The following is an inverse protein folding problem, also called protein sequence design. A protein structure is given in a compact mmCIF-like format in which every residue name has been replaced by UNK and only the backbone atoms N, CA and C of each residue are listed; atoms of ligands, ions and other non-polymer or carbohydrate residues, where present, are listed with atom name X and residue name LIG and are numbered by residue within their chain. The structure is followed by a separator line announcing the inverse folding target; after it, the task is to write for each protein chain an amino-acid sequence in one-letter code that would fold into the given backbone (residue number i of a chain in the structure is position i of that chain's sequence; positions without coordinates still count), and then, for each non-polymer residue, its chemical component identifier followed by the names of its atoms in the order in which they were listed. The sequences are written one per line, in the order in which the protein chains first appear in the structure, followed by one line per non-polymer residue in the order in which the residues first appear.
data_IF_895397743254
#
_entry.id   IF_895397743254
#
_cell.length_a   1.000
_cell.length_b   1.000
_cell.length_c   1.000
_cell.angle_alpha   90.00
_cell.angle_beta   90.00
_cell.angle_gamma   90.00
#
_symmetry.space_group_name_H-M   'P 1'
#
loop_
_entity.id
_entity.type
_entity.pdbx_description
1 polymer ?
#
# COMPACT_ATOMS: atom_id res chain seq x y z
N UNK A 1 3.76 -0.03 4.04
CA UNK A 1 2.81 2.15 3.70
C UNK A 1 4.39 2.74 3.63
N UNK A 2 3.57 3.83 3.17
CA UNK A 2 4.21 4.91 2.91
C UNK A 2 4.63 5.44 4.50
N UNK A 3 5.65 6.18 4.86
CA UNK A 3 6.39 7.11 5.90
C UNK A 3 5.82 8.23 5.68
N UNK A 4 5.18 9.11 6.46
CA UNK A 4 4.72 10.33 6.35
C UNK A 4 5.30 11.44 6.98
N UNK A 5 5.96 12.32 6.70
CA UNK A 5 7.05 13.41 7.89
C UNK A 5 6.39 14.61 7.66
N UNK A 6 6.33 15.20 8.84
CA UNK A 6 6.32 17.04 8.60
C UNK A 6 6.57 17.82 9.81
N UNK A 7 7.57 18.90 9.60
CA UNK A 7 7.62 19.67 10.28
C UNK A 7 6.56 19.85 11.54
N UNK A 8 5.20 20.13 10.70
CA UNK A 8 3.91 20.10 11.43
C UNK A 8 3.63 18.99 12.11
N UNK A 9 3.21 18.98 13.01
CA UNK A 9 2.73 18.15 14.04
C UNK A 9 0.90 17.30 13.79
N UNK A 10 0.44 18.87 13.85
CA UNK A 10 -1.06 18.71 13.44
C UNK A 10 -1.43 18.48 11.99
N UNK A 11 -0.60 18.98 11.19
CA UNK A 11 -0.83 18.89 9.85
C UNK A 11 -0.66 17.34 9.66
N UNK A 12 0.90 16.61 10.10
CA UNK A 12 1.27 14.95 10.17
C UNK A 12 -0.31 14.65 10.32
N UNK A 13 -1.00 14.49 11.62
CA UNK A 13 -1.63 13.96 12.14
C UNK A 13 -3.04 13.88 11.27
N UNK A 14 -3.43 14.78 10.99
CA UNK A 14 -4.84 15.38 10.17
C UNK A 14 -4.97 14.71 8.68
N UNK A 15 -3.77 14.96 8.21
CA UNK A 15 -3.27 13.95 6.43
C UNK A 15 -3.29 12.64 6.90
N UNK A 16 -2.67 12.33 7.62
CA UNK A 16 -2.81 11.23 7.86
C UNK A 16 -3.65 10.22 8.13
N UNK A 17 -4.58 11.00 8.85
CA UNK A 17 -5.97 10.51 9.35
C UNK A 17 -7.09 10.02 7.61
N UNK A 18 -6.86 11.44 6.44
CA UNK A 18 -7.08 11.53 5.90
C UNK A 18 -6.97 10.84 4.82
N UNK A 19 -5.89 10.30 4.86
CA UNK A 19 -4.99 9.91 3.76
C UNK A 19 -5.42 8.26 4.14
N UNK A 20 -5.50 7.74 5.22
CA UNK A 20 -5.81 6.06 5.53
C UNK A 20 -7.81 6.26 5.36
N UNK A 21 -8.11 7.03 5.49
CA UNK A 21 -9.81 7.24 4.90
C UNK A 21 -10.00 6.86 3.15
N UNK A 22 -9.14 7.30 2.58
CA UNK A 22 -8.72 7.43 1.45
C UNK A 22 -7.58 6.25 1.21
N UNK A 23 -8.09 5.23 1.60
CA UNK A 23 -7.06 3.32 2.04
C UNK A 23 -5.61 3.56 1.07
N UNK A 24 -5.16 4.65 1.75
CA UNK A 24 -3.72 5.07 1.11
C UNK A 24 -2.91 4.52 2.02
N UNK A 25 -1.78 3.71 1.85
CA UNK A 25 -0.86 3.25 3.19
C UNK A 25 0.00 3.90 3.27
N UNK A 26 -0.29 4.81 4.41
CA UNK A 26 0.65 5.67 5.55
C UNK A 26 0.60 5.14 6.48
N UNK A 27 2.24 5.48 7.48
CA UNK A 27 2.28 4.92 8.78
C UNK A 27 2.83 6.54 9.19
N UNK A 28 2.73 6.98 10.67
CA UNK A 28 3.86 7.83 11.56
C UNK A 28 4.68 6.93 12.13
N UNK A 29 4.59 6.07 12.16
CA UNK A 29 5.66 4.89 12.77
C UNK A 29 6.89 4.90 11.68
N UNK A 30 7.99 5.30 12.26
CA UNK A 30 9.59 4.91 11.56
C UNK A 30 9.61 3.53 12.10
N UNK A 31 9.37 2.40 13.15
CA UNK A 31 9.58 1.30 13.17
C UNK A 31 9.02 0.33 12.30
N UNK A 32 8.43 0.68 11.30
CA UNK A 32 7.37 -0.26 10.30
C UNK A 32 8.20 0.15 8.96
N UNK A 33 8.31 -1.43 8.67
CA UNK A 33 8.85 -0.85 7.04
C UNK A 33 7.58 -0.51 5.84
N UNK A 34 8.59 0.60 5.28
CA UNK A 34 8.25 1.70 4.63
C UNK A 34 8.10 1.40 3.19
N UNK A 35 7.63 1.68 1.47
CA UNK A 35 7.98 1.66 0.60
C UNK A 35 8.73 2.95 0.09
N UNK A 36 8.81 4.39 1.27
CA UNK A 36 9.45 4.96 1.06
C UNK A 36 8.65 6.09 1.88
N UNK A 37 9.77 7.42 1.84
CA UNK A 37 9.38 8.55 3.09
C UNK A 37 8.11 9.81 1.51
N UNK A 38 7.51 10.39 2.50
CA UNK A 38 6.81 11.40 1.71
C UNK A 38 7.25 12.70 2.76
N UNK A 39 7.70 13.48 2.38
CA UNK A 39 7.94 14.55 3.64
C UNK A 39 7.08 15.92 3.12
N UNK A 40 6.94 16.75 4.45
CA UNK A 40 6.19 17.76 3.74
C UNK A 40 6.36 18.56 4.98
N UNK A 41 7.38 19.95 3.97
CA UNK A 41 7.45 20.99 4.59
C UNK A 41 6.44 22.59 4.53
N UNK A 42 6.20 22.36 5.67
CA UNK A 42 4.89 23.80 5.52
C UNK A 42 5.61 25.06 6.31
N UNK A 43 5.10 25.92 5.19
CA UNK A 43 5.95 27.35 5.09
C UNK A 43 5.30 28.25 5.17
N UNK A 44 5.04 29.41 5.62
CA UNK A 44 4.26 30.78 5.82
C UNK A 44 3.27 30.55 4.88
N UNK A 45 3.31 30.58 3.44
CA UNK A 45 1.91 30.39 2.25
C UNK A 45 2.45 29.33 1.27
N UNK A 46 3.14 28.69 1.68
CA UNK A 46 3.64 27.44 0.78
C UNK A 46 4.09 25.89 1.59
N UNK A 47 3.01 25.01 0.52
CA UNK A 47 3.89 23.97 1.23
C UNK A 47 4.63 22.90 0.23
N UNK A 48 5.91 22.98 0.57
CA UNK A 48 6.87 21.71 -0.30
C UNK A 48 6.60 20.17 0.42
N UNK A 49 6.30 19.21 -0.99
CA UNK A 49 6.55 18.14 -0.87
C UNK A 49 7.29 17.32 -1.57
N UNK A 50 7.86 16.47 -0.90
CA UNK A 50 9.22 15.64 -1.40
C UNK A 50 9.18 14.27 -0.98
N UNK A 51 9.16 13.18 -2.25
CA UNK A 51 9.65 11.88 -2.24
C UNK A 51 10.63 11.44 -3.18
N UNK A 52 11.47 10.76 -2.93
CA UNK A 52 12.60 10.78 -2.82
C UNK A 52 13.43 11.64 -3.91
N UNK A 53 13.87 11.49 -5.08
CA UNK A 53 14.54 12.68 -5.96
C UNK A 53 13.35 13.93 -6.32
N UNK A 54 12.51 13.46 -5.75
CA UNK A 54 11.27 14.28 -6.64
C UNK A 54 10.68 15.54 -5.84
N UNK A 55 10.55 16.64 -5.96
CA UNK A 55 9.51 17.24 -5.33
C UNK A 55 8.30 18.14 -6.27
N UNK A 56 7.37 18.71 -5.22
CA UNK A 56 6.96 19.82 -5.79
C UNK A 56 6.24 20.86 -4.64
N UNK A 57 5.86 21.97 -5.30
CA UNK A 57 5.41 22.62 -4.28
C UNK A 57 3.97 23.36 -4.40
N UNK A 58 2.98 24.00 -3.25
CA UNK A 58 1.84 24.05 -3.55
C UNK A 58 2.13 25.30 -2.75
N UNK A 59 1.16 26.63 -3.27
CA UNK A 59 0.76 28.01 -2.56
C UNK A 59 -0.65 27.94 -1.51
N UNK A 60 -0.65 28.38 -0.66
CA UNK A 60 -1.35 28.26 0.26
C UNK A 60 -2.44 29.57 -0.15
N UNK A 61 -3.35 29.48 0.23
CA UNK A 61 -4.46 28.33 0.39
C UNK A 61 -4.54 27.66 -0.67
N UNK A 62 -4.82 25.96 -0.28
CA UNK A 62 -4.88 25.18 -1.49
C UNK A 62 -6.18 23.40 -0.96
N UNK A 63 -6.10 22.97 -2.21
CA UNK A 63 -7.56 22.11 -1.37
C UNK A 63 -6.81 20.79 -0.86
N UNK A 64 -7.59 19.69 -0.60
CA UNK A 64 -6.96 18.38 -0.25
C UNK A 64 -7.21 17.70 -1.21
N UNK A 65 -7.95 18.33 -3.06
CA UNK A 65 -8.03 17.03 -4.10
C UNK A 65 -6.43 17.78 -4.63
N UNK A 66 -6.00 19.05 -4.55
CA UNK A 66 -4.97 19.47 -5.51
C UNK A 66 -3.67 19.05 -4.45
N UNK A 67 -3.37 18.66 -3.07
CA UNK A 67 -2.47 18.36 -2.56
C UNK A 67 -2.47 16.56 -2.73
N UNK A 68 -3.66 15.70 -2.78
CA UNK A 68 -4.01 14.87 -3.23
C UNK A 68 -3.09 14.37 -4.63
N UNK A 69 -3.53 14.85 -5.72
CA UNK A 69 -3.38 14.86 -7.02
C UNK A 69 -1.60 14.84 -6.95
N UNK A 70 -0.87 15.67 -6.37
CA UNK A 70 0.32 16.09 -6.68
C UNK A 70 1.33 14.64 -5.53
N UNK A 71 0.47 14.20 -4.67
CA UNK A 71 1.24 13.13 -3.73
C UNK A 71 1.59 12.09 -5.17
N UNK A 72 0.44 11.68 -6.07
CA UNK A 72 -0.30 10.90 -6.44
C UNK A 72 0.75 10.85 -7.71
N UNK A 73 1.21 12.04 -8.71
CA UNK A 73 1.43 12.28 -9.02
C UNK A 73 3.13 11.71 -9.04
N UNK A 74 3.59 12.48 -7.73
CA UNK A 74 4.85 12.24 -7.38
C UNK A 74 5.49 11.00 -6.92
N UNK A 75 4.44 10.09 -7.21
CA UNK A 75 4.07 8.29 -6.75
C UNK A 75 4.44 7.55 -7.58
N UNK A 76 3.78 8.18 -8.59
CA UNK A 76 3.26 7.64 -9.64
C UNK A 76 4.31 6.16 -10.50
N UNK A 77 5.50 6.32 -10.46
CA UNK A 77 6.37 5.83 -10.83
C UNK A 77 7.27 4.94 -9.31
N UNK A 78 6.45 4.94 -8.71
CA UNK A 78 7.60 3.97 -7.52
C UNK A 78 6.59 2.61 -7.81
N UNK A 79 7.47 1.70 -7.77
CA UNK A 79 7.43 0.62 -7.67
C UNK A 79 8.26 -0.35 -6.80
N UNK A 80 7.49 -1.23 -6.50
CA UNK A 80 8.65 -2.27 -5.49
C UNK A 80 8.25 -3.33 -6.24
N UNK A 81 9.36 -3.86 -6.35
CA UNK A 81 9.99 -5.38 -7.15
C UNK A 81 10.45 -6.46 -5.99
N UNK A 82 9.85 -7.66 -6.39
CA UNK A 82 10.27 -8.81 -5.47
C UNK A 82 9.65 -9.76 -6.81
N UNK A 83 10.61 -10.92 -6.51
CA UNK A 83 10.69 -11.73 -7.38
C UNK A 83 11.03 -11.60 -8.71
N UNK A 84 10.00 -11.41 -9.52
CA UNK A 84 10.28 -11.30 -10.96
C UNK A 84 9.00 -10.36 -11.18
N UNK A 85 8.35 -9.53 -10.09
CA UNK A 85 7.57 -8.94 -10.52
C UNK A 85 7.68 -7.19 -9.91
N UNK A 86 7.16 -6.78 -10.59
CA UNK A 86 7.26 -5.10 -9.89
C UNK A 86 5.36 -4.86 -9.82
N UNK A 87 5.74 -4.15 -8.44
CA UNK A 87 3.98 -3.84 -7.52
C UNK A 87 4.08 -2.23 -7.53
N UNK A 88 3.07 -1.34 -8.61
CA UNK A 88 2.95 -0.21 -8.79
C UNK A 88 1.80 0.02 -7.70
N UNK A 89 2.04 0.96 -5.85
CA UNK A 89 1.20 1.08 -4.90
C UNK A 89 0.03 1.83 -5.60
N UNK A 90 0.18 3.40 -5.99
CA UNK A 90 -0.41 4.12 -6.43
C UNK A 90 -1.51 3.97 -7.65
N UNK A 91 -1.00 3.13 -8.42
CA UNK A 91 -2.05 2.36 -9.59
C UNK A 91 -2.57 1.19 -9.31
N UNK A 92 -2.36 0.60 -8.56
CA UNK A 92 -3.06 -0.84 -7.90
C UNK A 92 -2.25 -1.37 -8.95
N UNK A 93 -1.28 -1.82 -9.44
CA UNK A 93 -1.16 -2.73 -11.06
C UNK A 93 0.47 -3.44 -10.61
N UNK A 94 0.32 -4.76 -11.13
CA UNK A 94 1.61 -5.27 -10.64
C UNK A 94 1.37 -5.53 -12.65
N UNK A 95 3.46 -5.90 -12.27
CA UNK A 95 4.01 -6.29 -14.19
C UNK A 95 4.99 -7.27 -13.91
N UNK A 96 4.79 -7.58 -15.10
CA UNK A 96 6.40 -8.42 -15.30
C UNK A 96 6.54 -8.16 -16.96
N UNK A 97 7.68 -7.92 -17.00
CA UNK A 97 8.15 -7.21 -18.57
C UNK A 97 7.16 -6.29 -19.20
N UNK A 98 6.33 -6.40 -19.86
CA UNK A 98 5.02 -5.72 -20.62
C UNK A 98 4.09 -5.97 -20.45
N UNK A 99 3.99 -7.13 -19.77
CA UNK A 99 2.80 -7.26 -19.26
C UNK A 99 1.99 -6.42 -17.73
N UNK A 100 1.01 -6.14 -18.20
CA UNK A 100 0.43 -5.21 -16.71
C UNK A 100 -1.04 -5.48 -16.31
N UNK A 101 -0.78 -5.80 -14.97
CA UNK A 101 -2.43 -6.37 -14.14
C UNK A 101 -2.64 -5.40 -13.14
N UNK A 102 -4.02 -5.00 -13.66
CA UNK A 102 -4.67 -4.22 -12.55
C UNK A 102 -5.53 -4.79 -11.72
N UNK A 103 -5.07 -4.57 -10.37
CA UNK A 103 -5.66 -5.46 -9.22
C UNK A 103 -6.96 -5.05 -8.72
N UNK A 104 -7.99 -5.82 -8.12
CA UNK A 104 -8.78 -5.34 -7.47
C UNK A 104 -8.50 -4.76 -6.21
N UNK A 105 -9.67 -4.74 -5.13
CA UNK A 105 -9.20 -4.17 -4.20
C UNK A 105 -8.56 -5.23 -3.04
N UNK A 106 -9.53 -5.90 -3.18
CA UNK A 106 -8.98 -7.22 -2.34
C UNK A 106 -7.68 -7.92 -2.49
N UNK A 107 -7.59 -7.67 -3.87
CA UNK A 107 -6.04 -8.77 -4.25
C UNK A 107 -5.15 -7.57 -3.82
N UNK A 108 -5.20 -6.09 -4.23
CA UNK A 108 -4.70 -5.23 -4.14
C UNK A 108 -4.28 -5.24 -2.25
N UNK A 109 -5.20 -5.27 -1.96
CA UNK A 109 -4.81 -5.20 0.20
C UNK A 109 -4.09 -6.57 0.43
N UNK A 110 -4.49 -7.58 -0.33
CA UNK A 110 -3.42 -9.21 -0.05
C UNK A 110 -2.28 -8.75 -0.19
N UNK A 111 -1.80 -8.34 -1.63
CA UNK A 111 -0.83 -8.07 -1.99
C UNK A 111 1.08 -7.66 -1.21
N UNK A 112 -0.39 -5.87 -0.73
CA UNK A 112 0.09 -4.92 0.19
C UNK A 112 0.73 -5.61 1.44
N UNK A 113 -0.40 -6.46 2.05
CA UNK A 113 0.30 -7.02 3.35
C UNK A 113 0.99 -8.60 3.21
N UNK A 114 1.17 -8.87 2.09
CA UNK A 114 2.64 -9.80 1.77
C UNK A 114 4.05 -9.18 1.74
N UNK A 115 3.67 -7.95 1.15
CA UNK A 115 5.03 -7.44 0.99
C UNK A 115 5.50 -6.73 2.42
N UNK A 116 4.60 -6.56 3.17
CA UNK A 116 4.85 -6.03 4.35
C UNK A 116 5.35 -6.46 5.49
N UNK A 117 5.18 -7.95 5.26
CA UNK A 117 5.22 -8.97 6.41
C UNK A 117 6.65 -9.66 6.07
N UNK A 118 6.63 -9.31 4.87
CA UNK A 118 8.42 -9.68 4.16
C UNK A 118 8.93 -11.14 5.03
N UNK A 119 7.63 -12.43 4.50
CA UNK A 119 7.34 -13.52 4.80
C UNK A 119 7.27 -14.01 6.62
N UNK A 120 6.76 -12.83 7.41
CA UNK A 120 6.96 -12.95 8.38
C UNK A 120 5.43 -13.83 8.58
N UNK A 121 5.03 -14.38 9.51
CA UNK A 121 3.61 -15.20 9.82
C UNK A 121 2.33 -14.01 10.25
N UNK A 122 1.54 -13.70 9.50
CA UNK A 122 0.24 -12.69 10.08
C UNK A 122 -1.00 -13.83 10.24
N UNK A 123 -1.15 -13.50 11.46
CA UNK A 123 -3.06 -13.70 11.84
C UNK A 123 -3.69 -13.66 10.81
N UNK A 124 -4.58 -14.70 10.45
CA UNK A 124 -5.71 -14.70 9.62
C UNK A 124 -6.53 -13.80 9.77
N UNK A 125 -7.28 -13.67 11.38
CA UNK A 125 -7.83 -12.62 11.79
C UNK A 125 -7.94 -10.87 11.53
N UNK A 126 -6.32 -11.06 11.66
CA UNK A 126 -5.85 -9.39 11.33
C UNK A 126 -5.61 -9.23 9.75
N UNK A 127 -5.45 -10.38 8.98
CA UNK A 127 -5.27 -10.32 7.65
C UNK A 127 -6.72 -9.61 7.33
N UNK A 128 -7.98 -10.56 7.28
CA UNK A 128 -8.85 -10.51 7.25
C UNK A 128 -9.52 -9.13 7.88
N UNK A 129 -9.34 -8.42 9.06
CA UNK A 129 -9.61 -7.45 9.42
C UNK A 129 -9.30 -6.12 8.82
N UNK A 130 -7.91 -6.10 8.42
CA UNK A 130 -7.43 -5.24 7.40
C UNK A 130 -7.77 -4.81 5.84
N UNK A 131 -8.31 -6.13 5.66
CA UNK A 131 -9.02 -6.08 4.61
C UNK A 131 -9.98 -5.70 4.11
N UNK A 132 -11.03 -6.15 5.45
CA UNK A 132 -12.63 -6.02 5.73
C UNK A 132 -12.80 -5.27 6.67
N UNK A 133 -12.51 -4.13 6.99
CA UNK A 133 -12.53 -3.33 8.43
C UNK A 133 -14.03 -3.29 9.04
N UNK A 134 -14.84 -3.44 8.00
CA UNK A 134 -15.81 -2.97 8.61
C UNK A 134 -17.05 -4.50 8.49
N UNK A 135 -16.72 -5.34 8.68
CA UNK A 135 -17.46 -7.04 8.80
C UNK A 135 -17.22 -7.13 10.05
N UNK A 136 -18.37 -7.33 10.65
CA UNK A 136 -18.59 -7.41 12.32
C UNK A 136 -18.65 -8.81 12.32
N UNK A 137 -18.74 -9.44 11.42
CA UNK A 137 -18.08 -11.08 11.64
C UNK A 137 -16.51 -11.50 10.57
N UNK A 138 -16.17 -12.26 11.12
CA UNK A 138 -15.00 -12.90 10.59
C UNK A 138 -15.28 -14.39 10.17
N UNK A 139 -15.62 -14.08 8.54
CA UNK A 139 -15.66 -15.47 7.45
C UNK A 139 -14.28 -15.23 6.84
N UNK A 140 -13.37 -16.48 7.72
CA UNK A 140 -12.01 -17.05 7.30
C UNK A 140 -11.73 -17.73 6.31
N UNK A 141 -12.80 -18.49 5.65
CA UNK A 141 -12.91 -18.86 4.04
C UNK A 141 -13.38 -18.13 2.94
N UNK A 142 -14.15 -16.67 3.13
CA UNK A 142 -13.82 -15.60 2.67
C UNK A 142 -12.73 -15.55 2.01
N UNK A 143 -11.87 -14.96 3.22
CA UNK A 143 -9.86 -14.55 2.89
C UNK A 143 -9.43 -15.74 1.76
N UNK A 144 -9.44 -17.19 2.38
CA UNK A 144 -8.72 -18.18 1.72
C UNK A 144 -9.76 -18.58 0.18
N UNK A 145 -10.94 -18.01 -0.18
CA UNK A 145 -11.28 -18.43 -1.44
C UNK A 145 -10.48 -16.71 -2.62
N UNK A 146 -10.32 -15.53 -1.45
CA UNK A 146 -9.18 -14.57 -2.28
C UNK A 146 -8.45 -14.80 -2.50
N UNK A 147 -7.62 -15.40 -1.53
CA UNK A 147 -5.87 -16.23 -1.48
C UNK A 147 -5.99 -16.70 -2.60
N UNK A 148 -6.82 -17.79 -3.06
CA UNK A 148 -6.96 -19.14 -4.32
C UNK A 148 -6.95 -18.01 -5.13
N UNK A 149 -8.10 -17.34 -5.35
CA UNK A 149 -8.22 -16.52 -6.43
C UNK A 149 -7.05 -15.63 -6.96
N UNK A 150 -6.54 -14.63 -6.12
CA UNK A 150 -5.36 -14.44 -6.20
C UNK A 150 -4.09 -14.93 -7.32
N UNK A 151 -3.72 -16.30 -6.59
CA UNK A 151 -3.07 -17.49 -6.94
C UNK A 151 -3.40 -17.68 -8.23
N UNK A 152 -4.61 -17.43 -8.80
CA UNK A 152 -4.93 -18.20 -9.86
C UNK A 152 -4.79 -17.52 -10.93
N UNK A 153 -5.15 -16.20 -10.35
CA UNK A 153 -5.19 -14.92 -11.43
C UNK A 153 -3.86 -14.59 -11.80
N UNK A 154 -2.28 -14.86 -10.78
CA UNK A 154 -1.16 -14.22 -11.04
C UNK A 154 -0.96 -15.56 -11.95
N UNK A 155 -1.02 -17.01 -11.51
CA UNK A 155 -0.23 -18.01 -12.81
C UNK A 155 -1.14 -17.90 -14.11
N UNK A 156 -2.68 -17.17 -14.44
CA UNK A 156 -2.99 -17.61 -15.42
C UNK A 156 -2.44 -16.37 -16.23
N UNK A 157 -1.78 -15.32 -15.81
CA UNK A 157 -1.92 -13.45 -16.25
C UNK A 157 0.09 -13.61 -16.30
N UNK A 158 0.67 -14.28 -15.76
CA UNK A 158 2.15 -13.95 -15.30
C UNK A 158 2.58 -15.14 -15.67
N UNK A 159 2.23 -16.55 -14.96
CA UNK A 159 2.69 -17.64 -15.11
C UNK A 159 3.54 -17.85 -13.46
N UNK A 160 2.76 -16.67 -13.05
CA UNK A 160 3.50 -16.59 -11.52
C UNK A 160 3.21 -17.22 -10.74
N UNK A 161 3.61 -17.80 -9.84
CA UNK A 161 3.22 -19.07 -8.43
C UNK A 161 3.70 -17.95 -7.05
N UNK A 162 2.28 -17.58 -7.17
CA UNK A 162 1.75 -16.77 -5.61
C UNK A 162 1.97 -17.94 -4.57
N UNK A 163 3.37 -18.57 -3.57
CA UNK A 163 3.19 -19.28 -2.82
C UNK A 163 3.11 -18.19 -1.35
N UNK A 164 2.22 -18.95 -0.80
CA UNK A 164 2.20 -19.02 1.27
C UNK A 164 1.58 -20.18 1.14
N UNK A 165 2.11 -20.07 2.76
CA UNK A 165 1.65 -21.30 4.08
C UNK A 165 0.73 -20.60 4.65
N UNK A 166 -0.49 -21.78 4.48
CA UNK A 166 -1.62 -21.30 5.73
C UNK A 166 -1.44 -22.53 6.93
N UNK A 167 -0.80 -22.36 7.99
CA UNK A 167 -0.89 -22.90 9.46
C UNK A 167 -1.70 -22.74 10.47
N UNK A 168 -2.84 -23.21 10.74
CA UNK A 168 -4.06 -22.98 12.14
C UNK A 168 -4.75 -21.53 11.51
N UNK A 169 -4.18 -20.50 12.17
CA UNK A 169 -4.43 -19.17 12.45
C UNK A 169 -3.78 -18.17 11.59
N UNK A 170 -2.92 -18.76 11.28
CA UNK A 170 -1.65 -18.05 10.14
C UNK A 170 -1.75 -18.33 9.13
N UNK A 171 -0.58 -17.49 8.01
CA UNK A 171 -0.63 -17.11 7.08
C UNK A 171 1.00 -16.43 6.87
N UNK A 172 1.73 -17.40 6.22
CA UNK A 172 2.78 -16.92 5.77
C UNK A 172 3.26 -16.46 4.04
N UNK A 173 3.63 -15.85 4.11
CA UNK A 173 3.64 -15.27 2.40
C UNK A 173 4.98 -15.46 2.02
N UNK A 174 5.08 -16.47 0.86
CA UNK A 174 6.98 -16.92 0.35
C UNK A 174 7.33 -15.76 -1.25
N UNK A 175 7.69 -14.27 -0.15
CA UNK A 175 8.10 -13.36 -1.32
C UNK A 175 9.50 -13.32 -1.06
N UNK A 176 10.22 -13.02 -2.53
CA UNK A 176 11.71 -12.92 -1.78
C UNK A 176 12.00 -11.37 -2.51
#
# INVERSE_FOLDING_TARGET
MYLINSNDKFFLKSLGSILRQKNFPVSNDIKNNHYGEIKFDILKNKIIIEFEKKNFSLKSPFSFNTLWKNILFLMKDNKINFDTLSYFPTQETLSIKDKKLKLRYTHNQIIRQALQSRGSPISKVDLYKSIWPKDIDIHINKLDTHLTNLKNLLKENFNYDFLFKSQSSQITFLIN
#
